data_IF_848032376780
#
_entry.id   IF_848032376780
#
_cell.length_a   1.000
_cell.length_b   1.000
_cell.length_c   1.000
_cell.angle_alpha   90.00
_cell.angle_beta   90.00
_cell.angle_gamma   90.00
#
_symmetry.space_group_name_H-M   'P 1'
#
loop_
_entity.id
_entity.type
_entity.pdbx_description
1 polymer ?
#
# COMPACT_ATOMS: atom_id res chain seq x y z
N UNK A 1 14.77 -20.17 -17.44
CA UNK A 1 14.61 -18.55 -16.97
C UNK A 1 13.65 -18.08 -17.19
N UNK A 2 12.35 -17.69 -16.71
CA UNK A 2 11.48 -17.09 -17.32
C UNK A 2 11.99 -15.42 -17.74
N UNK A 3 12.54 -14.91 -18.94
CA UNK A 3 12.50 -13.41 -19.57
C UNK A 3 11.06 -12.68 -18.87
N UNK A 4 11.53 -12.24 -18.18
CA UNK A 4 10.64 -10.68 -17.06
C UNK A 4 10.44 -10.09 -18.28
N UNK A 5 9.21 -10.09 -19.26
CA UNK A 5 9.57 -8.70 -20.07
C UNK A 5 9.32 -7.53 -19.11
N UNK A 6 10.51 -6.32 -19.40
CA UNK A 6 10.39 -5.29 -18.83
C UNK A 6 9.27 -4.50 -18.58
N UNK A 7 8.61 -4.03 -17.54
CA UNK A 7 7.08 -3.18 -17.53
C UNK A 7 7.13 -2.27 -18.25
N UNK A 8 8.22 -1.73 -18.71
CA UNK A 8 8.78 -0.31 -19.82
C UNK A 8 8.91 -0.15 -20.79
N UNK A 9 8.95 -1.42 -21.16
CA UNK A 9 9.20 -1.97 -22.85
C UNK A 9 7.93 -1.13 -23.59
N UNK A 10 8.71 -0.19 -24.74
CA UNK A 10 7.94 0.38 -25.90
C UNK A 10 7.07 2.04 -25.04
N UNK A 11 7.73 2.49 -24.18
CA UNK A 11 7.41 3.28 -23.41
C UNK A 11 7.86 4.55 -23.57
N UNK A 12 7.30 6.31 -23.99
CA UNK A 12 7.99 7.38 -25.17
C UNK A 12 8.91 7.60 -23.23
N UNK A 13 8.84 7.55 -22.21
CA UNK A 13 9.36 7.69 -21.21
C UNK A 13 10.09 7.32 -20.57
N UNK A 14 11.16 7.78 -19.58
CA UNK A 14 12.06 6.48 -19.28
C UNK A 14 11.69 6.12 -17.63
N UNK A 15 12.09 4.65 -17.52
CA UNK A 15 11.29 4.29 -16.42
C UNK A 15 11.69 4.97 -15.26
N UNK A 16 13.06 5.35 -14.97
CA UNK A 16 13.14 6.45 -13.72
C UNK A 16 11.95 7.66 -13.69
N UNK A 17 11.57 8.86 -14.81
CA UNK A 17 10.45 9.21 -14.48
C UNK A 17 9.11 8.50 -14.21
N UNK A 18 8.94 7.78 -14.85
CA UNK A 18 7.77 7.30 -14.50
C UNK A 18 7.86 6.74 -13.13
N UNK A 19 8.59 5.89 -12.63
CA UNK A 19 8.93 5.63 -11.56
C UNK A 19 8.62 6.54 -10.37
N UNK A 20 9.65 7.72 -10.10
CA UNK A 20 9.56 9.32 -9.45
C UNK A 20 8.07 9.60 -9.46
N UNK A 21 7.52 9.97 -10.13
CA UNK A 21 5.84 10.49 -10.52
C UNK A 21 5.02 9.26 -9.53
N UNK A 22 4.97 7.96 -10.08
CA UNK A 22 4.14 6.58 -9.30
C UNK A 22 4.66 6.92 -7.95
N UNK A 23 6.14 7.08 -7.52
CA UNK A 23 6.24 7.07 -5.72
C UNK A 23 5.88 8.31 -5.46
N UNK A 24 5.89 9.73 -6.10
CA UNK A 24 5.37 10.77 -5.49
C UNK A 24 4.04 10.57 -5.01
N UNK A 25 3.29 10.26 -6.43
CA UNK A 25 1.54 10.17 -6.10
C UNK A 25 1.07 9.25 -4.95
N UNK A 26 1.61 8.03 -4.80
CA UNK A 26 1.66 7.10 -3.82
C UNK A 26 1.78 7.11 -2.47
N UNK A 27 2.87 8.55 -2.09
CA UNK A 27 3.37 9.07 -1.10
C UNK A 27 2.74 10.62 -0.52
N UNK A 28 2.21 11.03 -1.42
CA UNK A 28 2.14 12.47 -0.99
C UNK A 28 0.87 12.91 -1.28
N UNK A 29 0.22 13.40 -0.82
CA UNK A 29 -0.97 14.08 -1.14
C UNK A 29 -1.13 15.15 -2.58
N UNK A 30 -0.60 14.95 -3.79
CA UNK A 30 -0.58 15.52 -4.90
C UNK A 30 -1.40 15.12 -5.68
N UNK A 31 -2.32 16.20 -6.10
CA UNK A 31 -3.17 15.51 -7.78
C UNK A 31 -2.42 15.23 -8.73
N UNK A 32 -2.95 14.84 -9.72
CA UNK A 32 -2.23 14.31 -11.03
C UNK A 32 -1.87 15.27 -11.76
N UNK A 33 -2.87 16.54 -11.89
CA UNK A 33 -2.75 18.50 -12.32
C UNK A 33 -1.06 19.26 -11.56
N UNK A 34 -1.26 18.84 -10.59
CA UNK A 34 0.06 19.23 -9.76
C UNK A 34 1.36 18.42 -10.05
N UNK A 35 1.06 17.49 -10.26
CA UNK A 35 2.07 15.74 -11.07
C UNK A 35 2.72 16.51 -12.22
N UNK A 36 1.75 16.82 -13.27
CA UNK A 36 2.17 17.40 -14.43
C UNK A 36 2.70 19.37 -14.36
N UNK A 37 2.20 20.03 -13.73
CA UNK A 37 3.22 20.97 -13.66
C UNK A 37 4.28 20.95 -12.82
N UNK A 38 4.64 20.37 -11.63
CA UNK A 38 5.98 19.69 -11.41
C UNK A 38 7.08 19.47 -12.29
N UNK A 39 6.66 18.46 -13.48
CA UNK A 39 6.97 17.70 -14.30
C UNK A 39 7.28 18.88 -15.80
N UNK A 40 6.47 19.69 -15.89
CA UNK A 40 6.44 20.79 -16.56
C UNK A 40 7.50 21.80 -16.34
N UNK A 41 7.57 22.04 -14.86
CA UNK A 41 8.57 22.99 -14.60
C UNK A 41 10.56 22.66 -14.51
N UNK A 42 10.33 20.91 -14.95
CA UNK A 42 11.84 20.41 -15.01
C UNK A 42 11.74 20.05 -16.64
N UNK A 43 10.87 20.76 -17.66
CA UNK A 43 11.03 20.34 -19.53
C UNK A 43 10.61 19.07 -19.56
N UNK A 44 9.58 18.48 -18.84
CA UNK A 44 8.64 16.91 -19.16
C UNK A 44 7.54 17.17 -19.65
N UNK A 45 7.12 17.56 -20.58
CA UNK A 45 6.04 17.34 -21.14
C UNK A 45 5.03 15.94 -20.88
N UNK A 46 3.71 15.94 -19.94
CA UNK A 46 3.07 14.97 -19.63
C UNK A 46 1.43 15.24 -19.24
N UNK A 47 0.88 14.98 -20.05
CA UNK A 47 -0.55 14.60 -19.39
C UNK A 47 -0.71 14.36 -18.53
N UNK A 48 -1.77 15.09 -17.42
CA UNK A 48 -1.88 14.11 -16.12
C UNK A 48 -3.36 12.71 -16.46
N UNK A 49 -3.39 12.40 -17.43
CA UNK A 49 -3.92 11.70 -18.08
C UNK A 49 -3.46 10.46 -18.55
N UNK A 50 -2.10 10.40 -18.63
CA UNK A 50 -0.79 9.56 -18.97
C UNK A 50 -0.15 9.03 -17.53
N UNK A 51 -0.09 10.33 -16.18
CA UNK A 51 0.48 9.83 -15.47
C UNK A 51 -0.53 9.27 -14.36
N UNK A 52 -1.84 9.47 -14.75
CA UNK A 52 -2.91 8.41 -13.84
C UNK A 52 -2.68 6.74 -14.75
N UNK A 53 -3.08 6.40 -15.99
CA UNK A 53 -2.07 5.59 -16.32
C UNK A 53 -1.25 4.84 -16.03
N UNK A 54 -0.12 5.54 -15.41
CA UNK A 54 0.88 4.85 -15.10
C UNK A 54 0.88 4.57 -13.27
N UNK A 55 -0.17 5.20 -12.63
CA UNK A 55 -0.35 5.15 -11.19
C UNK A 55 -1.03 3.76 -11.75
N UNK A 56 -2.59 3.37 -12.67
CA UNK A 56 -2.93 2.14 -12.29
C UNK A 56 -2.27 1.05 -13.56
N UNK A 57 -0.99 0.71 -14.10
CA UNK A 57 -0.62 0.51 -14.47
C UNK A 57 0.60 -0.17 -13.37
N UNK A 58 1.41 0.92 -12.83
CA UNK A 58 2.83 0.48 -11.89
C UNK A 58 2.11 0.13 -10.32
N UNK A 59 1.13 0.26 -9.68
CA UNK A 59 0.99 0.81 -8.63
C UNK A 59 0.86 -1.11 -8.22
N UNK A 60 -0.32 -1.71 -9.17
CA UNK A 60 -0.21 -3.53 -8.74
C UNK A 60 1.46 -3.92 -9.22
N UNK A 61 2.09 -3.56 -10.02
CA UNK A 61 3.90 -3.72 -9.98
C UNK A 61 4.81 -3.80 -8.55
N UNK A 62 4.41 -2.37 -8.26
CA UNK A 62 4.77 -2.30 -7.06
C UNK A 62 4.70 -2.87 -5.81
N UNK A 63 3.26 -3.31 -6.07
CA UNK A 63 2.61 -4.69 -4.76
C UNK A 63 3.43 -5.62 -5.25
N UNK A 64 3.30 -6.41 -6.25
CA UNK A 64 3.94 -7.71 -6.46
C UNK A 64 5.38 -7.75 -5.99
N UNK A 65 6.29 -6.94 -6.60
CA UNK A 65 7.63 -6.58 -6.09
C UNK A 65 7.83 -6.44 -4.54
N UNK A 66 7.29 -5.68 -4.24
CA UNK A 66 7.56 -5.52 -2.54
C UNK A 66 7.05 -6.22 -1.84
N UNK A 67 5.89 -6.88 -1.81
CA UNK A 67 5.64 -7.82 -0.95
C UNK A 67 6.04 -9.15 -0.31
N UNK A 68 6.57 -10.02 -1.57
CA UNK A 68 7.88 -11.05 -0.90
C UNK A 68 8.73 -10.61 -0.28
N UNK A 69 9.82 -9.17 -0.49
CA UNK A 69 10.41 -8.73 0.53
C UNK A 69 10.01 -8.15 1.58
N UNK A 70 8.82 -8.46 2.36
CA UNK A 70 8.24 -7.54 3.90
C UNK A 70 8.65 -8.71 4.97
N UNK A 71 9.39 -7.80 6.06
CA UNK A 71 9.60 -8.57 7.13
C UNK A 71 8.54 -9.55 8.40
N UNK A 72 8.88 -10.66 8.26
CA UNK A 72 7.47 -11.22 9.09
C UNK A 72 6.82 -10.54 10.32
N UNK A 73 5.48 -10.38 9.82
CA UNK A 73 4.63 -10.26 10.98
C UNK A 73 4.58 -10.87 12.42
N UNK A 74 4.06 -10.13 13.54
CA UNK A 74 3.78 -10.95 14.48
C UNK A 74 2.19 -11.49 14.54
N UNK A 75 2.18 -12.37 15.62
CA UNK A 75 0.39 -13.00 15.65
C UNK A 75 -0.31 -12.34 16.40
N UNK A 76 -0.10 -11.01 16.92
CA UNK A 76 -1.00 -9.81 17.97
C UNK A 76 -1.23 -8.75 16.82
N UNK A 77 -2.25 -9.33 15.94
CA UNK A 77 -3.11 -8.17 15.36
C UNK A 77 -4.03 -7.20 15.64
N UNK A 78 -4.18 -6.15 14.98
CA UNK A 78 -5.01 -5.16 15.43
C UNK A 78 -6.06 -4.78 13.94
N UNK A 79 -7.32 -4.98 14.00
CA UNK A 79 -7.71 -4.40 12.74
C UNK A 79 -9.22 -3.69 12.88
N UNK A 80 -9.10 -2.82 12.14
CA UNK A 80 -10.10 -1.92 12.18
C UNK A 80 -10.38 -1.09 10.43
N UNK A 81 -11.99 -0.97 10.21
CA UNK A 81 -11.96 -0.44 9.18
C UNK A 81 -12.49 1.18 9.42
N UNK A 82 -12.25 1.95 8.11
CA UNK A 82 -11.99 3.40 7.34
C UNK A 82 -13.06 3.77 6.48
N UNK A 83 -13.80 4.37 6.45
CA UNK A 83 -14.61 5.20 5.25
C UNK A 83 -13.40 5.56 4.16
N UNK A 84 -13.83 4.87 2.58
CA UNK A 84 -13.15 6.10 1.48
C UNK A 84 -13.93 6.06 0.59
N UNK A 85 -14.14 7.16 -0.03
CA UNK A 85 -15.18 7.82 -1.09
C UNK A 85 -14.85 7.18 -2.21
N UNK A 86 -16.05 6.40 -2.92
CA UNK A 86 -15.73 6.20 -4.38
C UNK A 86 -16.81 6.19 -5.74
N UNK A 87 -16.99 6.60 -6.35
CA UNK A 87 -17.94 7.28 -7.03
C UNK A 87 -19.27 7.87 -6.64
N UNK A 88 -18.46 8.72 -5.43
CA UNK A 88 -19.72 9.60 -4.27
C UNK A 88 -20.05 8.99 -2.83
N UNK A 89 -19.96 7.66 -3.03
CA UNK A 89 -20.42 6.73 -2.24
C UNK A 89 -19.37 6.38 -1.27
N UNK A 90 -19.87 6.17 0.47
CA UNK A 90 -18.72 5.65 1.15
C UNK A 90 -18.46 4.34 1.35
N UNK A 91 -17.08 3.74 1.25
CA UNK A 91 -17.17 2.10 1.05
C UNK A 91 -16.23 2.38 2.09
N UNK A 92 -15.66 0.87 2.58
CA UNK A 92 -14.89 0.23 3.63
C UNK A 92 -13.59 -0.39 3.68
N UNK A 93 -12.60 0.58 3.75
CA UNK A 93 -11.16 0.15 3.89
C UNK A 93 -10.60 -0.68 4.95
N UNK A 94 -10.97 -1.92 5.08
CA UNK A 94 -10.40 -2.63 6.16
C UNK A 94 -8.73 -2.25 6.05
N UNK A 95 -8.33 -2.81 7.44
CA UNK A 95 -7.07 -2.42 7.35
C UNK A 95 -6.75 -3.57 8.46
N UNK A 96 -5.60 -4.32 8.85
CA UNK A 96 -5.08 -4.77 9.72
C UNK A 96 -3.05 -4.66 10.41
N UNK A 97 -3.35 -4.50 10.90
CA UNK A 97 -1.61 -4.39 11.90
C UNK A 97 -1.13 -4.68 12.85
N UNK A 98 0.21 -5.56 13.17
CA UNK A 98 0.51 -6.37 14.14
C UNK A 98 0.65 -5.50 15.28
N UNK A 99 1.37 -6.09 16.31
CA UNK A 99 1.46 -5.66 17.67
C UNK A 99 2.40 -4.80 17.76
N UNK A 100 3.63 -4.39 16.86
CA UNK A 100 4.34 -3.34 16.59
C UNK A 100 4.07 -2.18 15.25
N UNK A 101 2.71 -2.30 14.92
CA UNK A 101 2.30 -1.65 13.73
C UNK A 101 2.58 -1.99 12.64
N UNK A 102 3.47 -2.91 12.24
CA UNK A 102 3.53 -3.43 10.82
C UNK A 102 2.50 -3.79 10.41
N UNK A 103 2.60 -2.87 8.90
CA UNK A 103 1.30 -3.47 8.04
C UNK A 103 0.87 -5.19 7.60
N UNK A 104 -0.28 -5.54 8.01
CA UNK A 104 -0.13 -7.00 7.47
C UNK A 104 -1.04 -6.59 6.14
N UNK A 105 -2.45 -6.34 6.21
CA UNK A 105 -3.07 -6.11 4.56
C UNK A 105 -4.34 -5.26 4.56
N UNK A 106 -4.62 -4.73 3.68
CA UNK A 106 -5.66 -3.90 3.42
C UNK A 106 -6.42 -4.78 2.77
N UNK A 107 -8.39 -4.21 2.48
CA UNK A 107 -9.43 -4.57 1.60
C UNK A 107 -10.30 -3.37 1.14
N UNK A 108 -10.30 -3.23 0.16
CA UNK A 108 -11.56 -2.30 -0.03
C UNK A 108 -12.49 -2.95 -0.26
N UNK A 109 -14.02 -2.70 0.36
CA UNK A 109 -15.36 -3.28 -0.07
C UNK A 109 -16.89 -1.94 0.17
N UNK A 110 -17.64 -2.20 -1.02
CA UNK A 110 -18.72 -1.79 -0.68
C UNK A 110 -19.10 -2.54 0.48
N UNK A 111 -19.58 -3.28 1.00
CA UNK A 111 -20.10 -4.06 2.14
C UNK A 111 -19.43 -4.29 3.06
N UNK A 112 -20.77 -3.74 4.25
CA UNK A 112 -19.83 -3.83 6.01
C UNK A 112 -20.25 -5.27 6.54
N UNK A 113 -19.97 -6.17 6.31
CA UNK A 113 -20.73 -7.64 7.06
C UNK A 113 -19.47 -9.15 7.04
N UNK A 114 -20.13 -9.72 7.95
CA UNK A 114 -19.29 -10.95 8.54
C UNK A 114 -18.51 -11.48 7.22
N UNK A 115 -18.81 -11.78 5.88
CA UNK A 115 -18.99 -12.18 4.49
C UNK A 115 -17.34 -11.69 4.36
N UNK A 116 -17.60 -10.38 4.28
CA UNK A 116 -16.06 -9.47 4.06
C UNK A 116 -14.82 -9.41 5.22
N UNK A 117 -15.45 -9.31 6.55
CA UNK A 117 -14.59 -9.72 7.45
C UNK A 117 -13.26 -11.08 7.28
N UNK A 118 -14.53 -11.82 7.07
CA UNK A 118 -13.51 -13.40 6.96
C UNK A 118 -12.81 -13.05 5.42
N UNK A 119 -13.56 -12.84 4.45
CA UNK A 119 -12.60 -12.16 3.12
C UNK A 119 -11.58 -11.62 3.49
N UNK A 120 -11.43 -10.89 4.24
CA UNK A 120 -10.05 -9.83 4.26
C UNK A 120 -9.36 -10.74 5.58
N UNK A 121 -9.84 -11.42 6.46
CA UNK A 121 -8.99 -12.45 6.68
C UNK A 121 -7.64 -13.28 6.15
N UNK A 122 -8.63 -14.40 5.31
CA UNK A 122 -8.06 -15.06 4.67
C UNK A 122 -7.50 -14.06 3.43
N UNK A 123 -7.75 -12.77 3.28
CA UNK A 123 -6.90 -12.20 2.16
C UNK A 123 -5.24 -12.07 3.05
N UNK A 124 -5.44 -11.28 4.03
CA UNK A 124 -4.49 -11.14 5.26
C UNK A 124 -3.15 -12.66 5.40
N UNK A 125 -4.00 -13.47 6.16
CA UNK A 125 -3.61 -14.61 6.18
C UNK A 125 -3.06 -15.43 4.94
N UNK A 126 -2.91 -15.28 3.74
CA UNK A 126 -2.76 -15.31 2.63
C UNK A 126 -1.18 -14.83 2.20
N UNK A 127 -0.72 -13.67 2.67
CA UNK A 127 0.22 -13.30 2.68
C UNK A 127 1.84 -13.96 3.46
N UNK A 128 2.53 -13.65 2.59
CA UNK A 128 4.14 -14.72 3.00
C UNK A 128 4.69 -14.50 3.96
N UNK A 129 4.21 -12.54 4.26
CA UNK A 129 5.08 -11.89 5.75
C UNK A 129 3.92 -12.20 6.57
N UNK A 130 3.11 -13.00 6.89
CA UNK A 130 2.05 -12.99 7.88
C UNK A 130 1.33 -14.21 8.62
N UNK A 131 1.83 -14.51 9.85
CA UNK A 131 1.42 -15.02 10.95
C UNK A 131 -0.04 -15.07 11.09
N UNK A 132 -0.46 -16.52 11.58
CA UNK A 132 -2.07 -16.76 11.99
C UNK A 132 -1.64 -16.07 13.30
N UNK A 133 -3.03 -15.18 13.48
CA UNK A 133 -3.24 -14.63 14.98
C UNK A 133 -3.07 -15.60 16.11
N UNK A 134 -2.51 -15.30 16.72
CA UNK A 134 -3.00 -15.42 18.41
C UNK A 134 -3.93 -14.52 19.07
N UNK A 135 -3.57 -13.14 18.87
CA UNK A 135 -4.31 -12.57 19.10
C UNK A 135 -4.98 -11.95 18.17
N UNK A 136 -6.48 -11.01 18.66
CA UNK A 136 -6.69 -10.37 17.32
C UNK A 136 -7.47 -9.06 18.56
N UNK A 137 -7.29 -8.18 18.41
CA UNK A 137 -7.74 -7.15 18.93
C UNK A 137 -8.28 -6.26 17.67
N UNK A 138 -9.94 -5.86 17.81
CA UNK A 138 -10.74 -5.69 17.02
C UNK A 138 -11.70 -4.17 18.05
N UNK A 139 -12.27 -3.24 16.50
CA UNK A 139 -12.94 -2.22 17.40
C UNK A 139 -14.91 -3.29 17.12
N UNK A 140 -15.43 -2.23 17.76
CA UNK A 140 -16.77 -3.37 18.00
C UNK A 140 -17.95 -3.34 17.36
N UNK A 141 -17.25 -3.08 16.05
CA UNK A 141 -17.79 -3.57 14.61
C UNK A 141 -18.41 -5.54 15.22
N UNK A 142 -19.64 -5.67 14.87
CA UNK A 142 -20.13 -6.98 14.99
C UNK A 142 -19.44 -8.28 14.13
N UNK A 143 -19.22 -7.16 12.72
CA UNK A 143 -19.17 -8.09 11.89
C UNK A 143 -17.67 -8.89 11.91
N UNK A 144 -16.44 -8.43 12.83
CA UNK A 144 -15.66 -9.20 13.08
C UNK A 144 -15.39 -10.36 13.85
N UNK A 145 -16.31 -10.09 14.86
CA UNK A 145 -16.30 -11.19 16.28
C UNK A 145 -16.89 -12.48 15.37
N UNK A 146 -18.20 -12.25 14.60
CA UNK A 146 -18.88 -13.26 13.99
C UNK A 146 -18.17 -13.96 12.86
N UNK A 147 -16.95 -13.08 12.49
CA UNK A 147 -16.49 -13.90 11.37
C UNK A 147 -15.26 -14.70 12.06
N UNK A 148 -14.38 -14.05 12.95
CA UNK A 148 -13.35 -14.55 13.34
C UNK A 148 -14.14 -16.31 14.24
N UNK A 149 -14.98 -16.02 15.05
CA UNK A 149 -15.86 -17.24 15.68
C UNK A 149 -15.75 -18.75 14.72
N UNK A 150 -16.51 -17.81 13.24
CA UNK A 150 -16.89 -18.59 12.39
C UNK A 150 -15.33 -19.70 11.78
N UNK A 151 -14.53 -18.67 11.62
CA UNK A 151 -13.19 -19.30 11.00
C UNK A 151 -12.02 -20.04 11.98
N UNK A 152 -12.52 -19.33 13.43
CA UNK A 152 -12.37 -20.33 14.46
C UNK A 152 -12.50 -21.93 14.31
N UNK A 153 -14.24 -22.26 14.13
CA UNK A 153 -14.99 -23.17 14.21
C UNK A 153 -14.46 -24.10 12.84
N UNK A 154 -13.90 -23.30 11.75
CA UNK A 154 -13.67 -23.91 10.59
C UNK A 154 -12.12 -24.28 10.58
N UNK A 155 -11.56 -24.34 11.47
CA UNK A 155 -10.16 -24.41 11.48
C UNK A 155 -9.30 -23.28 10.87
N UNK A 156 -9.44 -22.44 10.17
CA UNK A 156 -8.62 -21.25 9.72
C UNK A 156 -8.22 -20.56 10.47
N UNK A 157 -8.14 -20.05 11.74
CA UNK A 157 -7.93 -19.56 12.98
C UNK A 157 -7.13 -20.43 14.00
N UNK A 158 -6.18 -19.91 14.83
CA UNK A 158 -5.70 -20.62 15.40
C UNK A 158 -7.05 -20.97 16.15
N UNK A 159 -6.71 -22.30 17.48
CA UNK A 159 -8.31 -22.81 17.87
C UNK A 159 -8.14 -21.82 19.34
N UNK A 160 -6.77 -21.64 19.89
CA UNK A 160 -6.65 -20.41 20.91
C UNK A 160 -6.49 -19.38 20.64
N UNK A 161 -6.86 -18.67 19.56
CA UNK A 161 -6.80 -17.11 19.48
C UNK A 161 -7.80 -16.51 20.40
N UNK A 162 -7.16 -15.21 20.95
CA UNK A 162 -8.06 -14.35 21.60
C UNK A 162 -8.34 -13.96 21.11
N UNK A 163 -9.45 -12.58 21.24
CA UNK A 163 -10.53 -11.77 20.42
C UNK A 163 -10.57 -10.88 21.65
N UNK A 164 -9.99 -9.78 21.49
CA UNK A 164 -9.77 -8.61 22.00
C UNK A 164 -11.00 -7.72 21.09
N UNK A 165 -11.72 -6.76 22.38
CA UNK A 165 -12.80 -5.42 22.45
C UNK A 165 -11.99 -4.34 22.74
N UNK A 166 -10.82 -3.76 22.59
CA UNK A 166 -10.30 -3.07 23.74
C UNK A 166 -9.74 -1.80 22.97
N UNK A 167 -10.51 -0.42 23.44
CA UNK A 167 -10.29 0.47 22.36
C UNK A 167 -8.89 1.35 22.46
N UNK A 168 -8.09 1.31 23.37
CA UNK A 168 -7.14 1.83 23.49
C UNK A 168 -6.01 0.98 22.80
N UNK A 169 -6.14 -0.04 22.15
CA UNK A 169 -5.10 -1.37 21.34
C UNK A 169 -5.77 -0.45 19.48
N UNK A 170 -6.55 -0.11 19.62
CA UNK A 170 -6.71 0.33 18.28
C UNK A 170 -5.81 1.33 17.65
N UNK A 171 -5.33 2.47 18.59
CA UNK A 171 -4.55 4.08 18.80
C UNK A 171 -4.03 3.54 17.22
N UNK A 172 -2.91 2.14 17.24
CA UNK A 172 -2.06 2.07 16.26
C UNK A 172 -2.29 1.39 15.05
N UNK A 173 -3.83 1.36 14.93
CA UNK A 173 -4.47 0.84 13.32
C UNK A 173 -5.03 2.23 12.80
N UNK A 174 -5.35 3.02 13.67
CA UNK A 174 -6.01 5.05 13.33
C UNK A 174 -4.85 5.20 13.48
N UNK A 175 -3.40 5.35 13.65
CA UNK A 175 -2.65 6.07 13.13
C UNK A 175 -2.23 5.77 11.70
N UNK A 176 -2.14 4.74 11.23
CA UNK A 176 -2.36 4.37 9.83
C UNK A 176 -3.25 4.68 9.15
N UNK A 177 -4.49 4.60 9.47
CA UNK A 177 -5.38 5.34 9.05
C UNK A 177 -5.08 6.73 8.57
N UNK A 178 -4.49 7.58 9.56
CA UNK A 178 -4.45 8.77 9.28
C UNK A 178 -3.62 9.04 7.93
N UNK A 179 -2.68 8.40 7.75
CA UNK A 179 -2.04 8.66 6.29
C UNK A 179 -2.44 8.53 5.32
N UNK A 180 -3.55 7.09 4.95
CA UNK A 180 -4.32 6.57 3.52
C UNK A 180 -5.56 8.28 3.48
N UNK A 181 -6.01 8.89 4.65
CA UNK A 181 -7.18 9.78 4.53
C UNK A 181 -6.08 11.10 4.42
N UNK A 182 -5.07 11.31 4.81
CA UNK A 182 -4.34 12.38 4.13
C UNK A 182 -4.19 12.47 3.15
N UNK A 183 -4.03 11.48 2.04
CA UNK A 183 -3.97 10.89 0.63
C UNK A 183 -4.73 11.04 -0.01
N UNK A 184 -6.52 10.57 0.55
CA UNK A 184 -7.23 11.16 -0.36
C UNK A 184 -8.47 11.49 -0.17
N UNK A 185 -8.39 12.31 0.91
CA UNK A 185 -9.30 13.53 1.42
C UNK A 185 -9.12 14.89 0.21
N UNK A 186 -7.85 15.22 -0.17
CA UNK A 186 -7.78 16.56 -0.88
C UNK A 186 -8.24 16.51 -1.68
N UNK A 187 -8.45 15.28 -2.61
CA UNK A 187 -9.02 14.63 -3.70
C UNK A 187 -10.79 14.67 -3.93
N UNK A 188 -11.46 14.83 -4.90
CA UNK A 188 -12.68 14.38 -4.84
C UNK A 188 -13.39 12.67 -4.46
N UNK A 189 -12.25 12.09 -3.95
CA UNK A 189 -12.58 11.19 -3.89
C UNK A 189 -12.45 9.91 -5.40
N UNK A 190 -12.66 8.71 -5.28
CA UNK A 190 -11.89 7.84 -6.43
C UNK A 190 -13.29 7.74 -7.29
N UNK A 191 -13.14 7.80 -8.99
CA UNK A 191 -14.26 7.95 -9.66
C UNK A 191 -14.49 6.10 -9.95
N UNK A 192 -13.98 5.28 -9.56
CA UNK A 192 -13.79 3.60 -9.97
C UNK A 192 -13.95 2.74 -8.72
N UNK A 193 -14.48 1.88 -8.75
CA UNK A 193 -13.88 0.86 -7.44
C UNK A 193 -12.47 0.04 -7.41
N UNK A 194 -12.24 -0.08 -9.09
CA UNK A 194 -10.99 -0.89 -9.17
C UNK A 194 -9.92 -0.13 -9.11
N UNK A 195 -10.06 0.78 -9.76
CA UNK A 195 -8.58 2.29 -9.59
C UNK A 195 -8.64 2.34 -8.32
N UNK A 196 -9.45 2.76 -7.47
CA UNK A 196 -9.43 3.01 -6.13
C UNK A 196 -8.56 1.98 -5.68
N UNK A 197 -9.16 0.78 -5.65
CA UNK A 197 -8.24 -0.58 -5.14
C UNK A 197 -6.98 -0.71 -5.42
N UNK A 198 -6.77 -0.09 -6.79
CA UNK A 198 -5.10 -0.38 -7.33
C UNK A 198 -4.31 0.67 -6.59
N UNK A 199 -4.72 2.06 -6.26
CA UNK A 199 -4.09 2.89 -5.90
C UNK A 199 -3.82 2.65 -4.44
N UNK A 200 -4.88 2.43 -3.72
CA UNK A 200 -4.41 2.51 -2.48
C UNK A 200 -3.79 1.20 -1.97
N UNK A 201 -3.76 0.15 -2.99
CA UNK A 201 -2.92 -1.19 -2.66
C UNK A 201 -1.61 -0.05 -3.10
N UNK A 202 -1.15 0.10 -3.71
CA UNK A 202 0.25 0.94 -4.10
C UNK A 202 0.78 1.91 -3.04
N UNK A 203 -0.53 2.89 -2.17
CA UNK A 203 -0.31 3.58 -1.11
C UNK A 203 0.39 3.38 0.07
N UNK A 204 -0.42 1.68 0.11
CA UNK A 204 -0.20 0.78 1.52
C UNK A 204 1.37 0.04 1.44
N UNK A 205 1.69 -0.23 0.07
CA UNK A 205 3.16 -1.00 -0.45
C UNK A 205 4.21 0.16 -0.05
N UNK A 206 3.74 1.65 -0.32
CA UNK A 206 4.90 2.72 -0.19
C UNK A 206 4.99 2.86 0.87
N UNK A 207 3.69 3.14 1.82
CA UNK A 207 3.94 2.76 3.47
C UNK A 207 4.37 1.92 4.24
N UNK A 208 4.92 0.61 3.85
CA UNK A 208 5.32 -0.56 4.52
C UNK A 208 6.72 -0.26 4.20
N UNK A 209 7.26 0.04 2.71
CA UNK A 209 8.45 0.29 2.16
C UNK A 209 9.13 1.43 3.81
N UNK A 210 8.47 2.94 3.36
CA UNK A 210 8.42 3.90 4.14
C UNK A 210 8.86 3.57 6.08
N UNK A 211 7.88 3.12 5.99
CA UNK A 211 7.89 2.03 7.58
C UNK A 211 9.00 1.26 7.66
N UNK A 212 10.27 1.12 6.80
CA UNK A 212 11.20 -0.07 7.32
C UNK A 212 11.11 -1.53 7.48
N UNK A 213 9.83 -1.39 6.92
CA UNK A 213 8.80 -3.28 7.12
C UNK A 213 9.82 -4.29 5.75
N UNK A 214 10.38 -3.84 4.87
CA UNK A 214 11.10 -4.40 3.87
C UNK A 214 12.28 -4.70 4.42
N UNK A 215 12.74 -6.20 4.10
CA UNK A 215 14.30 -6.64 5.02
C UNK A 215 15.01 -6.58 3.62
N UNK A 216 15.27 -6.42 2.36
CA UNK A 216 16.23 -6.88 1.68
C UNK A 216 15.68 -6.89 0.22
N UNK A 217 15.74 -5.83 -0.61
CA UNK A 217 15.26 -6.18 -1.88
C UNK A 217 16.55 -6.58 -3.09
N UNK A 218 16.32 -7.21 -4.02
CA UNK A 218 17.06 -7.12 -5.14
C UNK A 218 17.82 -5.96 -5.92
N UNK A 219 19.10 -5.89 -5.78
CA UNK A 219 19.49 -3.93 -6.53
C UNK A 219 19.10 -4.29 -7.98
N UNK A 220 18.44 -4.97 -8.58
CA UNK A 220 18.01 -5.01 -9.67
C UNK A 220 16.23 -4.69 -9.63
N UNK A 221 15.82 -4.95 -8.74
CA UNK A 221 14.51 -4.52 -8.43
C UNK A 221 14.36 -2.88 -7.84
N UNK A 222 14.53 -2.36 -8.81
CA UNK A 222 14.06 -0.95 -8.66
C UNK A 222 15.23 -0.23 -7.58
N UNK A 223 16.15 0.51 -8.37
CA UNK A 223 17.52 1.49 -7.28
C UNK A 223 16.88 2.33 -6.64
N UNK A 224 15.06 2.45 -6.41
CA UNK A 224 14.94 3.74 -6.11
C UNK A 224 14.68 3.56 -4.11
N UNK A 225 14.80 2.85 -3.87
CA UNK A 225 14.37 2.92 -2.57
C UNK A 225 15.35 2.67 -1.86
N UNK A 226 16.70 2.58 -2.15
CA UNK A 226 18.02 2.45 -1.39
C UNK A 226 18.43 4.01 -1.34
N UNK A 227 17.90 4.61 -2.13
CA UNK A 227 18.38 6.22 -2.07
C UNK A 227 17.96 7.13 -1.01
N UNK A 228 16.80 6.45 -0.30
CA UNK A 228 15.64 6.87 0.87
C UNK A 228 16.22 6.18 2.55
N UNK A 229 16.55 4.74 2.02
CA UNK A 229 17.19 4.13 3.47
C UNK A 229 18.26 3.76 4.12
N UNK A 230 18.92 5.03 3.41
CA UNK A 230 20.51 4.85 3.47
C UNK A 230 20.19 5.34 4.85
N UNK A 231 20.75 5.18 6.07
CA UNK A 231 21.81 5.87 7.10
C UNK A 231 22.55 6.60 6.89
N UNK A 232 22.65 7.81 7.79
CA UNK A 232 23.27 8.84 6.88
C UNK A 232 25.13 8.41 6.97
N UNK A 233 25.21 8.42 5.39
CA UNK A 233 26.37 9.24 5.00
C UNK A 233 26.68 8.82 3.82
N UNK A 234 26.31 10.60 3.51
CA UNK A 234 26.71 10.61 1.95
C UNK A 234 26.61 10.15 0.70
N UNK A 235 25.11 10.49 0.30
CA UNK A 235 24.91 10.83 -0.95
C UNK A 235 25.20 12.09 -1.75
N UNK A 236 26.21 12.20 -1.71
CA UNK A 236 26.52 13.24 -2.98
C UNK A 236 26.17 13.49 -4.57
N UNK A 237 25.04 14.24 -4.36
CA UNK A 237 24.30 14.20 -6.14
C UNK A 237 26.00 14.84 -6.75
N UNK A 238 26.45 14.32 -7.56
CA UNK A 238 27.02 14.63 -8.83
C UNK A 238 26.19 14.66 -9.83
N UNK A 239 25.71 15.88 -10.14
CA UNK A 239 25.14 16.24 -11.19
C UNK A 239 26.61 16.51 -12.25
N UNK A 240 26.90 15.64 -13.07
CA UNK A 240 27.77 15.58 -14.25
C UNK A 240 27.55 14.33 -15.14
N UNK A 241 27.47 14.31 -16.41
CA UNK A 241 27.63 15.42 -17.41
C UNK A 241 27.13 14.79 -18.88
N UNK A 242 26.44 16.10 -19.16
CA UNK A 242 25.92 16.42 -20.99
C UNK A 242 27.70 16.01 -21.40
N UNK A 243 27.72 15.08 -22.14
CA UNK A 243 28.90 15.23 -23.21
C UNK A 243 27.92 15.44 -24.37
N UNK A 244 28.45 16.73 -25.07
CA UNK A 244 27.59 16.98 -25.98
C UNK A 244 28.81 16.75 -27.18
N UNK A 245 27.84 16.15 -28.62
CA UNK A 245 28.89 15.22 -29.67
C UNK A 245 29.32 16.71 -30.18
N UNK A 246 30.24 17.04 -30.53
CA UNK A 246 31.38 17.67 -31.49
C UNK A 246 31.15 19.16 -31.59
#
# INVERSE_FOLDING_TARGET
MRSEKSPFKGRQFTAEVSLWVVRWYLQLPISYRDLERMLADRGVVVEHTTLYRWIQAYAPELVKRVRPHLRMTNGSWRVDDTHVKVKGRWNHLYRAVDGLGQTIDFLLSAKRDAVTARRFFRKAMKQAHTVNPRILAMDKNAAYPSAAKTMKNNGELWRFSTLRQVKYLNNIVEKGHRRIKRLVRPGPGFQSFHTARRTIAGCGVMAMAHEGQVATMPANDMPAVDSITANGAEARFKLCGYTNPE
#
